data_IF_632004120100
#
_entry.id   IF_632004120100
#
_cell.length_a   1.000
_cell.length_b   1.000
_cell.length_c   1.000
_cell.angle_alpha   90.00
_cell.angle_beta   90.00
_cell.angle_gamma   90.00
#
_symmetry.space_group_name_H-M   'P 1'
#
loop_
_entity.id
_entity.type
_entity.pdbx_description
1 polymer ?
#
# COMPACT_ATOMS: atom_id res chain seq x y z
N UNK A 1 3.80 16.83 -2.76
CA UNK A 1 4.08 16.83 -1.25
C UNK A 1 3.83 15.77 -0.59
N UNK A 2 2.30 15.63 -0.36
CA UNK A 2 1.46 14.13 0.34
C UNK A 2 2.41 13.14 -0.07
N UNK A 3 2.68 13.03 -1.15
CA UNK A 3 3.25 11.28 -1.55
C UNK A 3 4.46 11.16 -0.94
N UNK A 4 5.38 11.75 -0.40
CA UNK A 4 6.34 11.39 0.47
C UNK A 4 6.10 11.21 1.97
N UNK A 5 5.17 11.67 2.75
CA UNK A 5 4.32 11.42 3.96
C UNK A 5 3.54 10.36 3.51
N UNK A 6 2.76 10.06 3.03
CA UNK A 6 2.05 8.85 3.22
C UNK A 6 3.02 7.88 2.46
N UNK A 7 4.25 7.70 1.60
CA UNK A 7 5.32 6.65 1.30
C UNK A 7 5.77 6.09 3.11
N UNK A 8 5.81 7.11 3.94
CA UNK A 8 6.69 7.34 5.43
C UNK A 8 5.92 6.48 6.29
N UNK A 9 4.53 6.73 5.83
CA UNK A 9 3.56 5.75 6.89
C UNK A 9 3.36 4.67 6.26
N UNK A 10 3.22 4.49 4.52
CA UNK A 10 2.95 2.86 3.81
C UNK A 10 4.28 2.50 3.84
N UNK A 11 5.17 1.45 4.47
CA UNK A 11 6.42 1.50 4.44
C UNK A 11 6.03 -0.16 3.81
N UNK A 12 6.87 -0.63 2.80
CA UNK A 12 7.16 -2.14 2.72
C UNK A 12 7.64 -2.65 3.63
N UNK A 13 8.94 -2.60 4.38
CA UNK A 13 9.14 -3.42 5.15
C UNK A 13 8.85 -3.06 5.74
N UNK A 14 7.92 -2.31 6.64
CA UNK A 14 6.77 -2.99 7.80
C UNK A 14 6.01 -3.59 7.46
N UNK A 15 5.49 -3.38 6.45
CA UNK A 15 4.07 -4.33 6.32
C UNK A 15 4.93 -5.80 6.38
N UNK A 16 6.19 -6.49 5.24
CA UNK A 16 6.28 -7.57 5.57
C UNK A 16 7.00 -8.20 6.40
N UNK A 17 7.65 -7.11 7.73
CA UNK A 17 7.44 -7.34 9.10
C UNK A 17 7.04 -7.93 10.26
N UNK A 18 5.38 -7.48 9.81
CA UNK A 18 4.04 -7.76 10.69
C UNK A 18 3.68 -8.80 10.50
N UNK A 19 3.67 -9.17 8.59
CA UNK A 19 3.10 -10.20 7.95
C UNK A 19 3.96 -11.51 8.39
N UNK A 20 5.06 -11.53 8.40
CA UNK A 20 6.10 -12.18 8.25
C UNK A 20 6.09 -13.01 10.37
N UNK A 21 5.64 -12.25 10.78
CA UNK A 21 5.37 -12.85 12.31
C UNK A 21 4.89 -13.36 12.27
N UNK A 22 3.46 -13.59 11.54
CA UNK A 22 2.59 -14.81 11.25
C UNK A 22 1.71 -14.76 13.14
N UNK A 23 2.14 -13.46 13.71
CA UNK A 23 0.95 -13.44 14.43
C UNK A 23 0.08 -12.28 14.15
N UNK A 24 -1.25 -13.11 14.28
CA UNK A 24 -2.73 -12.09 13.86
C UNK A 24 -2.32 -10.58 14.80
N UNK A 25 -1.86 -10.49 16.06
CA UNK A 25 -1.87 -9.42 16.85
C UNK A 25 -1.15 -8.39 16.71
N UNK A 26 0.09 -8.91 15.31
CA UNK A 26 1.29 -7.84 14.73
C UNK A 26 0.72 -7.62 13.98
N UNK A 27 -0.03 -8.44 12.96
CA UNK A 27 -0.72 -7.34 11.93
C UNK A 27 -1.55 -6.55 12.25
N UNK A 28 -2.32 -6.99 13.07
CA UNK A 28 -3.65 -5.99 13.74
C UNK A 28 -2.98 -4.70 13.95
N UNK A 29 -2.20 -4.89 14.98
CA UNK A 29 -1.21 -3.62 15.53
C UNK A 29 -0.59 -2.83 14.33
N UNK A 30 0.00 -3.56 12.84
CA UNK A 30 0.41 -2.59 12.03
C UNK A 30 -0.59 -2.19 11.51
N UNK A 31 -1.69 -2.76 11.04
CA UNK A 31 -2.84 -2.40 10.02
C UNK A 31 -3.81 -0.61 10.99
N UNK A 32 -3.64 -1.30 12.12
CA UNK A 32 -4.06 0.07 13.02
C UNK A 32 -3.35 1.13 13.35
N UNK A 33 -1.96 1.05 13.14
CA UNK A 33 -0.96 1.98 13.64
C UNK A 33 -0.77 3.00 11.99
N UNK A 34 -1.03 2.12 11.28
CA UNK A 34 -1.25 3.00 9.53
C UNK A 34 -2.85 3.66 9.46
N UNK A 35 -3.53 3.38 10.31
CA UNK A 35 -5.21 3.63 9.56
C UNK A 35 -5.03 4.97 10.67
N UNK A 36 -4.87 4.57 11.65
CA UNK A 36 -4.41 5.80 12.98
C UNK A 36 -3.26 7.07 12.17
N UNK A 37 -2.24 6.61 11.81
CA UNK A 37 -1.18 7.70 11.14
C UNK A 37 -2.04 8.31 9.97
N UNK A 38 -2.53 7.67 9.29
CA UNK A 38 -3.43 8.22 7.98
C UNK A 38 -4.49 9.21 8.32
N UNK A 39 -5.36 8.96 9.28
CA UNK A 39 -6.18 9.66 9.67
C UNK A 39 -5.41 10.53 10.69
N UNK A 40 -4.94 10.45 11.33
CA UNK A 40 -4.22 11.87 12.27
C UNK A 40 -3.34 12.92 11.27
N UNK A 41 -2.90 12.46 10.12
CA UNK A 41 -1.94 13.02 8.94
C UNK A 41 -3.08 14.06 8.28
N UNK A 42 -4.03 13.48 7.92
CA UNK A 42 -5.54 14.23 6.99
C UNK A 42 -6.78 14.52 7.94
N UNK A 43 -6.70 14.62 8.71
CA UNK A 43 -7.92 14.77 9.80
C UNK A 43 -8.50 16.58 9.55
N UNK A 44 -7.43 17.19 9.09
CA UNK A 44 -7.51 18.59 9.41
C UNK A 44 -7.56 19.21 7.93
N UNK A 45 -7.78 18.33 6.48
CA UNK A 45 -7.39 18.92 5.82
C UNK A 45 -8.87 17.78 4.66
N UNK A 46 -9.40 16.80 5.50
CA UNK A 46 -10.26 16.25 4.44
C UNK A 46 -11.69 16.41 5.49
N UNK A 47 -12.71 16.17 4.68
CA UNK A 47 -14.16 16.25 4.91
C UNK A 47 -14.35 14.99 6.09
N UNK A 48 -15.08 14.84 6.72
CA UNK A 48 -15.49 13.93 7.32
C UNK A 48 -16.07 12.51 6.84
N UNK A 49 -16.99 12.80 5.53
CA UNK A 49 -17.40 11.75 4.11
C UNK A 49 -16.24 11.46 3.71
N UNK A 50 -14.61 12.22 3.81
CA UNK A 50 -13.75 11.90 2.99
C UNK A 50 -12.48 11.00 3.98
N UNK A 51 -12.33 11.44 5.47
CA UNK A 51 -12.02 10.33 6.27
C UNK A 51 -12.29 8.57 6.70
N UNK A 52 -14.48 8.77 6.58
CA UNK A 52 -14.57 7.53 5.72
C UNK A 52 -14.24 6.85 4.48
N UNK A 53 -14.29 7.60 3.82
CA UNK A 53 -14.00 7.05 2.37
C UNK A 53 -12.12 6.52 2.42
N UNK A 54 -11.35 7.12 3.13
CA UNK A 54 -10.29 6.98 2.94
C UNK A 54 -9.59 5.73 3.69
N UNK A 55 -10.69 5.48 4.86
CA UNK A 55 -10.63 4.61 5.68
C UNK A 55 -10.90 3.18 4.95
N UNK A 56 -11.87 3.07 4.45
CA UNK A 56 -12.54 2.37 3.70
C UNK A 56 -11.73 1.55 2.63
N UNK A 57 -11.41 2.96 1.92
CA UNK A 57 -9.97 2.56 0.87
C UNK A 57 -8.87 1.68 1.22
N UNK A 58 -8.40 2.18 2.06
CA UNK A 58 -7.32 1.90 2.57
C UNK A 58 -7.82 0.23 3.33
N UNK A 59 -8.61 -0.08 3.75
CA UNK A 59 -8.96 -1.72 4.10
C UNK A 59 -9.43 -2.38 2.85
N UNK A 60 -9.95 -1.73 1.97
CA UNK A 60 -9.71 -2.69 1.07
C UNK A 60 -8.88 -3.16 0.28
N UNK A 61 -7.92 -2.09 -0.10
CA UNK A 61 -6.26 -2.22 -0.71
C UNK A 61 -5.19 -2.85 0.39
N UNK A 62 -5.62 -2.74 1.35
CA UNK A 62 -4.61 -3.75 2.44
C UNK A 62 -5.10 -5.22 2.21
N UNK A 63 -6.41 -5.58 2.03
CA UNK A 63 -7.03 -6.61 1.91
C UNK A 63 -6.54 -7.05 0.61
N UNK A 64 -6.40 -6.39 -0.43
CA UNK A 64 -5.90 -6.88 -1.83
C UNK A 64 -4.21 -7.13 -1.58
N UNK A 65 -4.07 -6.27 -0.89
CA UNK A 65 -2.79 -6.72 -0.85
C UNK A 65 -1.98 -7.77 -0.18
N UNK A 66 -2.60 -7.98 0.99
CA UNK A 66 -2.60 -9.56 1.84
C UNK A 66 -3.13 -10.47 0.85
N UNK A 67 -3.88 -10.74 0.16
CA UNK A 67 -4.63 -11.68 -0.94
C UNK A 67 -3.49 -11.98 -1.89
N UNK A 68 -2.47 -11.05 -2.51
CA UNK A 68 -1.09 -10.81 -3.28
C UNK A 68 -0.03 -11.08 -2.32
N UNK A 69 0.22 -11.34 -0.99
CA UNK A 69 1.04 -12.00 -0.63
C UNK A 69 1.56 -13.49 -0.94
N UNK A 70 2.57 -13.62 -1.09
CA UNK A 70 2.73 -15.17 -1.58
C UNK A 70 2.58 -15.47 0.05
N UNK A 71 2.64 -16.76 0.30
CA UNK A 71 2.65 -17.59 1.21
C UNK A 71 4.23 -17.71 1.27
N UNK A 72 5.43 -17.96 0.77
CA UNK A 72 6.54 -17.81 1.28
C UNK A 72 6.71 -16.42 0.83
N UNK A 73 6.78 -15.72 2.20
CA UNK A 73 7.24 -14.27 2.30
C UNK A 73 8.98 -14.12 1.58
N UNK A 74 9.98 -15.66 1.73
CA UNK A 74 10.70 -14.98 1.39
C UNK A 74 11.13 -14.64 0.25
N UNK A 75 10.40 -14.77 -1.23
CA UNK A 75 10.58 -13.89 -2.29
C UNK A 75 10.63 -13.14 -2.81
N UNK A 76 9.60 -11.87 -1.64
CA UNK A 76 9.72 -10.42 -1.31
C UNK A 76 11.56 -10.06 -0.98
N UNK A 77 11.64 -10.91 -0.04
CA UNK A 77 12.95 -10.14 0.25
C UNK A 77 14.35 -10.01 -0.64
N UNK A 78 14.23 -11.61 -1.51
CA UNK A 78 15.17 -12.18 -2.38
C UNK A 78 15.59 -11.03 -2.97
N UNK A 79 17.11 -11.23 -3.43
CA UNK A 79 17.81 -9.95 -4.77
C UNK A 79 17.46 -10.26 -5.97
N UNK A 80 16.41 -10.28 -6.91
CA UNK A 80 16.10 -10.70 -8.16
C UNK A 80 16.87 -9.82 -9.44
N UNK A 81 18.36 -9.75 -8.64
CA UNK A 81 19.44 -9.02 -9.55
C UNK A 81 19.92 -9.02 -9.88
N UNK A 82 19.97 -11.47 -9.74
CA UNK A 82 20.84 -12.32 -10.69
C UNK A 82 20.46 -12.34 -12.18
N UNK A 83 19.06 -11.73 -12.54
CA UNK A 83 18.75 -11.80 -13.70
C UNK A 83 19.34 -10.78 -14.42
N UNK A 84 20.07 -10.13 -14.36
CA UNK A 84 20.59 -8.94 -15.28
C UNK A 84 21.98 -9.61 -16.36
N UNK A 85 22.11 -11.15 -16.07
CA UNK A 85 22.69 -11.74 -17.03
C UNK A 85 22.49 -11.75 -18.22
N UNK A 86 22.60 -11.44 -19.24
CA UNK A 86 21.87 -11.64 -20.50
C UNK A 86 21.57 -13.34 -20.93
N UNK A 87 22.58 -14.11 -20.57
CA UNK A 87 22.85 -15.21 -20.77
C UNK A 87 22.11 -16.32 -19.95
N UNK A 88 21.25 -16.03 -18.71
CA UNK A 88 20.60 -16.61 -17.72
C UNK A 88 19.26 -17.08 -17.93
N UNK A 89 19.37 -18.38 -18.65
CA UNK A 89 17.60 -19.28 -18.81
C UNK A 89 17.05 -19.17 -17.44
N UNK A 90 16.21 -18.80 -17.70
CA UNK A 90 15.06 -18.38 -16.09
C UNK A 90 14.53 -20.38 -15.85
N UNK A 91 14.78 -20.75 -14.57
CA UNK A 91 13.42 -22.37 -14.45
C UNK A 91 12.40 -21.37 -14.49
N UNK A 92 11.21 -22.73 -14.48
CA UNK A 92 10.11 -22.31 -14.01
C UNK A 92 9.43 -21.55 -12.88
N UNK A 93 10.39 -22.14 -12.07
CA UNK A 93 10.32 -21.67 -10.08
C UNK A 93 11.11 -20.11 -10.26
N UNK A 94 12.06 -19.43 -10.64
CA UNK A 94 12.23 -18.45 -10.76
C UNK A 94 11.34 -17.71 -11.53
N UNK A 95 10.74 -17.92 -12.85
CA UNK A 95 9.78 -17.29 -13.39
C UNK A 95 8.04 -17.16 -12.53
N UNK A 96 8.09 -17.87 -11.82
CA UNK A 96 6.97 -17.98 -11.10
C UNK A 96 7.50 -17.24 -9.31
N UNK A 97 8.34 -16.79 -9.21
CA UNK A 97 8.52 -16.11 -8.22
C UNK A 97 8.67 -14.76 -8.44
N UNK A 98 8.92 -14.55 -9.59
CA UNK A 98 9.20 -12.94 -10.43
C UNK A 98 7.77 -12.99 -10.52
N UNK A 99 6.95 -13.59 -11.03
CA UNK A 99 5.50 -12.91 -11.24
C UNK A 99 4.75 -12.81 -9.88
N UNK A 100 4.85 -13.80 -9.10
CA UNK A 100 4.39 -13.29 -7.46
C UNK A 100 5.26 -12.43 -6.99
N UNK A 101 6.10 -11.88 -7.12
CA UNK A 101 7.07 -10.49 -6.25
C UNK A 101 6.00 -9.22 -7.43
N UNK A 102 5.79 -9.28 -8.56
CA UNK A 102 5.43 -8.56 -9.38
C UNK A 102 3.67 -7.65 -8.83
N UNK A 103 3.03 -9.39 -8.24
CA UNK A 103 1.46 -9.11 -8.40
C UNK A 103 1.61 -8.69 -6.63
N UNK A 104 2.47 -8.91 -5.91
CA UNK A 104 2.96 -7.95 -4.91
C UNK A 104 3.17 -6.79 -4.76
N UNK A 105 4.23 -6.53 -5.85
CA UNK A 105 4.46 -4.85 -5.67
C UNK A 105 3.55 -3.66 -6.15
N UNK A 106 2.59 -4.91 -7.15
CA UNK A 106 1.62 -4.06 -7.62
C UNK A 106 0.55 -3.50 -6.73
N UNK A 107 0.07 -4.72 -6.10
CA UNK A 107 -1.40 -4.83 -4.94
C UNK A 107 -0.60 -3.23 -3.96
N UNK A 108 0.93 -3.25 -3.57
CA UNK A 108 1.69 -2.24 -2.99
C UNK A 108 0.99 -1.19 -3.00
N UNK A 109 2.16 -0.60 -4.41
CA UNK A 109 1.58 0.24 -5.12
C UNK A 109 -0.03 0.86 -5.19
N UNK A 110 -0.99 0.06 -5.11
CA UNK A 110 -2.59 0.19 -5.66
C UNK A 110 -2.83 1.00 -4.19
N UNK A 111 -2.20 0.27 -3.45
CA UNK A 111 -2.52 0.55 -1.97
C UNK A 111 -2.47 2.05 -1.62
N UNK A 112 -0.95 2.62 -2.22
CA UNK A 112 -0.71 3.83 -1.71
C UNK A 112 -1.74 4.99 -2.58
N UNK A 113 -2.02 4.50 -4.25
CA UNK A 113 -2.42 5.41 -4.94
C UNK A 113 -3.71 5.65 -4.77
N UNK A 114 -4.50 4.42 -3.89
CA UNK A 114 -5.85 4.61 -2.99
C UNK A 114 -5.97 5.46 -2.32
N UNK A 115 -4.99 5.42 -1.66
CA UNK A 115 -4.82 6.05 -0.34
C UNK A 115 -4.77 7.84 -0.73
N UNK A 116 -3.50 8.29 -1.85
CA UNK A 116 -3.02 9.36 -2.30
C UNK A 116 -4.61 9.62 -3.22
N UNK A 117 -5.52 9.21 -4.07
CA UNK A 117 -6.70 9.46 -4.69
C UNK A 117 -7.97 10.02 -3.92
N UNK A 118 -8.04 9.37 -2.46
CA UNK A 118 -8.83 9.90 -1.47
C UNK A 118 -8.49 11.62 -0.94
N UNK A 119 -7.43 11.56 -0.72
CA UNK A 119 -6.27 12.57 -0.26
C UNK A 119 -6.56 13.76 -1.46
N UNK A 120 -6.15 13.62 -2.87
CA UNK A 120 -5.97 14.03 -3.55
C UNK A 120 -7.83 14.83 -4.31
N UNK A 121 -8.72 13.95 -3.67
CA UNK A 121 -10.17 14.50 -4.18
C UNK A 121 -10.54 15.72 -3.82
N UNK A 122 -9.92 15.95 -2.84
CA UNK A 122 -9.98 17.88 -2.39
C UNK A 122 -10.09 18.81 -3.27
N UNK A 123 -10.03 18.86 -4.63
CA UNK A 123 -9.85 19.97 -5.66
C UNK A 123 -10.87 20.38 -6.22
N UNK A 124 -12.35 19.40 -6.16
CA UNK A 124 -13.37 19.88 -6.42
C UNK A 124 -14.94 20.59 -6.00
N UNK A 125 -14.30 21.68 -5.32
CA UNK A 125 -15.53 22.42 -5.41
C UNK A 125 -15.00 23.94 -5.80
N UNK A 126 -14.84 24.31 -7.01
CA UNK A 126 -15.10 25.72 -7.57
C UNK A 126 -15.58 26.41 -6.82
N UNK A 127 -15.47 27.27 -5.61
CA UNK A 127 -16.19 28.72 -5.08
C UNK A 127 -17.46 28.95 -6.40
N UNK A 128 -18.75 28.62 -6.40
CA UNK A 128 -19.97 29.00 -6.64
C UNK A 128 -19.61 30.16 -5.86
N UNK A 129 -19.37 31.45 -6.70
CA UNK A 129 -19.82 32.48 -6.27
C UNK A 129 -21.50 32.66 -6.08
N UNK A 130 -21.87 32.69 -5.29
CA UNK A 130 -23.54 32.68 -4.64
C UNK A 130 -23.28 34.44 -4.78
N UNK A 131 -23.61 34.99 -6.06
CA UNK A 131 -24.22 36.36 -6.42
C UNK A 131 -25.64 36.14 -5.76
N UNK A 132 -25.87 36.85 -4.88
CA UNK A 132 -27.37 37.38 -4.07
C UNK A 132 -27.37 38.94 -4.91
#
# INVERSE_FOLDING_TARGET
MSSFITNNILSREEYIAAYKSRNATDFLNYRENILSGLIGLYKHRLFPTQLEALRERFEVSLQELVNATPHDIEILEQDCTLLENDDHVLTLEEQRNIVMRAHFEYAFQRLRENVQMVVNSTIYLPSVSARI
#
